data_IF_510928079516
#
_entry.id   IF_510928079516
#
_cell.length_a   1.000
_cell.length_b   1.000
_cell.length_c   1.000
_cell.angle_alpha   90.00
_cell.angle_beta   90.00
_cell.angle_gamma   90.00
#
_symmetry.space_group_name_H-M   'P 1'
#
loop_
_entity.id
_entity.type
_entity.pdbx_description
1 polymer ?
#
# COMPACT_ATOMS: atom_id res chain seq x y z
N UNK A 1 22.38 11.96 -2.48
CA UNK A 1 21.97 13.41 -2.37
C UNK A 1 20.70 13.21 -3.59
N UNK A 2 19.50 13.53 -2.76
CA UNK A 2 18.18 13.84 -3.39
C UNK A 2 17.70 15.13 -3.29
N UNK A 3 17.40 15.27 -4.42
CA UNK A 3 16.94 16.95 -4.95
C UNK A 3 15.46 16.73 -4.48
N UNK A 4 14.95 17.12 -3.53
CA UNK A 4 13.29 17.41 -3.14
C UNK A 4 12.69 18.62 -3.86
N UNK A 5 11.40 18.70 -4.18
CA UNK A 5 10.63 19.43 -5.52
C UNK A 5 9.52 19.28 -4.13
N UNK A 6 9.26 20.54 -3.70
CA UNK A 6 8.14 20.74 -2.75
C UNK A 6 7.16 21.95 -3.56
N UNK A 7 6.05 21.84 -3.53
CA UNK A 7 4.84 22.91 -4.15
C UNK A 7 4.08 23.29 -2.97
N UNK A 8 4.88 24.51 -2.72
CA UNK A 8 3.90 25.10 -1.84
C UNK A 8 3.93 26.92 -2.47
N UNK A 9 2.65 27.14 -2.87
CA UNK A 9 1.90 28.46 -3.38
C UNK A 9 3.30 29.36 -4.17
N UNK A 10 3.07 29.77 -5.00
CA UNK A 10 3.54 30.62 -6.13
C UNK A 10 4.99 30.55 -6.18
N UNK A 11 5.88 30.05 -6.06
CA UNK A 11 7.75 29.98 -5.89
C UNK A 11 8.22 28.52 -5.46
N UNK A 12 8.92 27.99 -6.83
CA UNK A 12 9.39 26.66 -6.79
C UNK A 12 10.86 26.67 -6.35
N UNK A 13 11.01 26.51 -5.11
CA UNK A 13 12.14 26.51 -4.22
C UNK A 13 12.99 25.30 -4.66
N UNK A 14 14.32 24.80 -5.05
CA UNK A 14 15.23 24.22 -4.88
C UNK A 14 15.95 24.05 -3.54
N UNK A 15 15.31 23.05 -3.01
CA UNK A 15 15.93 22.86 -1.37
C UNK A 15 17.16 22.00 -1.74
N UNK A 16 18.42 22.11 -1.60
CA UNK A 16 19.52 21.49 -1.47
C UNK A 16 19.97 21.09 -0.27
N UNK A 17 19.60 20.00 0.38
CA UNK A 17 20.11 19.64 1.75
C UNK A 17 21.68 18.46 1.19
N UNK A 18 22.56 19.66 1.85
CA UNK A 18 24.33 19.59 1.61
C UNK A 18 24.42 18.77 3.08
N UNK A 19 24.91 17.88 3.53
CA UNK A 19 25.82 17.51 4.77
C UNK A 19 27.09 17.55 4.34
N UNK A 20 27.57 17.76 5.34
CA UNK A 20 29.25 18.48 4.93
C UNK A 20 29.99 19.61 4.63
N UNK A 21 30.22 20.62 5.68
CA UNK A 21 30.13 21.75 5.80
C UNK A 21 31.92 21.75 5.11
N UNK A 22 31.65 23.25 4.36
CA UNK A 22 32.79 24.31 4.21
C UNK A 22 32.18 25.31 3.61
N UNK A 23 30.98 26.51 3.73
CA UNK A 23 31.17 27.24 2.56
C UNK A 23 32.31 28.52 3.14
N UNK A 24 33.12 28.21 1.72
CA UNK A 24 34.11 29.40 1.16
C UNK A 24 32.96 30.40 0.44
N UNK A 25 32.89 31.51 0.93
CA UNK A 25 31.65 32.66 0.57
C UNK A 25 32.66 33.73 -0.61
N UNK A 26 32.62 32.78 -2.42
CA UNK A 26 32.85 33.76 -3.09
C UNK A 26 32.12 33.42 -4.28
N UNK A 27 30.75 33.82 -4.23
CA UNK A 27 29.92 33.83 -5.63
C UNK A 27 29.48 35.35 -6.06
N UNK A 28 29.72 35.62 -7.43
CA UNK A 28 29.10 36.64 -7.60
C UNK A 28 27.44 36.40 -7.47
N UNK A 29 27.13 37.75 -7.09
CA UNK A 29 25.38 37.62 -7.05
C UNK A 29 24.29 37.62 -8.79
N UNK A 30 24.80 36.98 -9.26
CA UNK A 30 24.18 36.76 -10.02
C UNK A 30 22.65 36.03 -10.10
N UNK A 31 21.78 36.27 -10.25
CA UNK A 31 20.36 36.05 -10.40
C UNK A 31 20.20 34.86 -11.16
N UNK A 32 20.53 33.57 -11.09
CA UNK A 32 20.86 32.83 -11.92
C UNK A 32 19.45 32.99 -12.67
N UNK A 33 19.56 32.35 -13.98
CA UNK A 33 18.56 32.37 -15.50
C UNK A 33 17.45 31.09 -14.74
N UNK A 34 16.23 32.17 -15.13
CA UNK A 34 14.97 31.26 -14.54
C UNK A 34 15.09 29.58 -15.14
N UNK A 35 15.42 28.41 -14.36
CA UNK A 35 15.05 27.40 -15.54
C UNK A 35 14.08 27.18 -16.27
N UNK A 36 14.04 26.61 -17.31
CA UNK A 36 12.96 26.77 -18.17
C UNK A 36 12.09 25.37 -17.56
N UNK A 37 10.83 25.08 -18.15
CA UNK A 37 10.01 24.12 -17.57
C UNK A 37 10.20 22.84 -17.95
N UNK A 38 11.14 22.64 -18.72
CA UNK A 38 11.29 21.29 -19.11
C UNK A 38 12.80 20.88 -18.43
N UNK A 39 13.41 21.44 -18.14
CA UNK A 39 14.71 21.68 -17.04
C UNK A 39 14.78 20.42 -16.50
N UNK A 40 14.01 19.60 -15.21
CA UNK A 40 14.15 18.80 -15.01
C UNK A 40 14.31 17.02 -15.22
N UNK A 41 13.32 16.94 -16.35
CA UNK A 41 13.26 16.24 -17.21
C UNK A 41 14.66 16.22 -17.80
N UNK A 42 15.08 16.90 -18.57
CA UNK A 42 16.21 16.98 -19.71
C UNK A 42 17.54 16.60 -18.89
N UNK A 43 17.49 17.08 -17.41
CA UNK A 43 18.97 16.83 -16.19
C UNK A 43 18.87 15.70 -16.28
N UNK A 44 17.46 14.72 -15.77
CA UNK A 44 17.34 12.96 -15.64
C UNK A 44 17.95 12.61 -16.63
N UNK A 45 17.84 13.14 -17.98
CA UNK A 45 18.08 12.45 -19.43
C UNK A 45 19.66 12.50 -19.36
N UNK A 46 20.01 13.49 -19.24
CA UNK A 46 21.24 14.29 -19.25
C UNK A 46 22.46 12.83 -18.51
N UNK A 47 21.90 12.38 -17.22
CA UNK A 47 22.27 12.08 -16.23
C UNK A 47 22.21 10.48 -15.96
N UNK A 48 22.45 9.61 -16.88
CA UNK A 48 21.55 8.34 -17.09
C UNK A 48 22.29 7.34 -15.66
N UNK A 49 23.12 7.85 -14.65
CA UNK A 49 23.07 7.55 -13.61
C UNK A 49 21.46 8.03 -12.16
N UNK A 50 21.17 8.83 -12.70
CA UNK A 50 19.92 9.34 -11.85
C UNK A 50 18.40 8.46 -12.31
N UNK A 51 18.01 8.39 -11.72
CA UNK A 51 16.60 8.11 -11.84
C UNK A 51 15.69 8.21 -10.56
N UNK A 52 14.19 8.58 -11.64
CA UNK A 52 12.78 9.25 -11.00
C UNK A 52 12.26 7.49 -10.38
N UNK A 53 12.19 7.97 -8.74
CA UNK A 53 11.42 7.46 -7.78
C UNK A 53 10.68 8.16 -7.56
N UNK A 54 9.47 7.35 -6.95
CA UNK A 54 7.97 7.55 -6.55
C UNK A 54 8.90 7.40 -4.91
N UNK A 55 8.65 8.65 -4.22
CA UNK A 55 8.55 8.60 -2.69
C UNK A 55 7.37 7.95 -1.87
N UNK A 56 7.11 6.78 -1.53
CA UNK A 56 5.83 6.19 -0.82
C UNK A 56 6.34 6.80 0.63
N UNK A 57 4.87 7.57 1.24
CA UNK A 57 4.52 7.82 2.21
C UNK A 57 4.84 6.92 3.62
N UNK A 58 6.11 6.64 4.22
CA UNK A 58 6.18 6.27 5.07
C UNK A 58 5.28 6.36 6.44
N UNK A 59 5.05 5.82 6.84
CA UNK A 59 4.34 6.35 8.77
C UNK A 59 5.57 6.83 9.53
N UNK A 60 5.14 8.08 9.70
CA UNK A 60 6.28 8.44 10.82
C UNK A 60 6.45 7.50 11.88
N UNK A 61 5.13 7.31 12.92
CA UNK A 61 5.16 6.60 13.96
C UNK A 61 5.92 4.91 13.38
N UNK A 62 5.66 4.48 12.78
CA UNK A 62 6.89 3.43 12.28
C UNK A 62 7.89 3.32 12.20
N UNK A 63 8.66 4.53 11.19
CA UNK A 63 10.14 4.84 11.91
C UNK A 63 10.58 5.05 13.08
N UNK A 64 9.75 5.69 14.13
CA UNK A 64 10.03 5.68 15.42
C UNK A 64 9.54 4.89 15.72
N UNK A 65 9.03 3.40 15.58
CA UNK A 65 8.84 2.21 16.17
C UNK A 65 10.15 0.89 15.85
N UNK A 66 10.42 1.80 14.74
CA UNK A 66 11.60 0.73 13.86
C UNK A 66 12.92 0.44 14.62
N UNK A 67 13.33 0.14 15.84
CA UNK A 67 14.59 -0.04 16.39
C UNK A 67 15.14 -1.53 15.96
N UNK A 68 16.45 -1.40 14.95
CA UNK A 68 16.79 -2.25 14.29
C UNK A 68 17.11 -3.78 15.52
N UNK A 69 17.28 -3.17 16.67
CA UNK A 69 17.76 -4.31 17.87
C UNK A 69 16.75 -5.12 18.19
N UNK A 70 15.65 -4.54 18.44
CA UNK A 70 14.21 -4.70 18.88
C UNK A 70 13.80 -6.10 17.36
N UNK A 71 13.90 -5.59 16.15
CA UNK A 71 13.88 -6.35 15.24
C UNK A 71 14.70 -7.83 15.08
N UNK A 72 15.81 -7.43 14.86
CA UNK A 72 16.90 -8.30 14.83
C UNK A 72 16.63 -9.33 16.39
N UNK A 73 16.74 -8.76 17.46
CA UNK A 73 16.09 -9.54 18.20
C UNK A 73 14.83 -10.53 18.40
N UNK A 74 14.06 -10.15 17.53
CA UNK A 74 12.58 -10.55 17.55
C UNK A 74 12.79 -12.19 16.88
N UNK A 75 13.60 -11.49 15.46
CA UNK A 75 14.12 -12.88 14.18
C UNK A 75 14.60 -13.65 15.37
N UNK A 76 15.97 -13.71 15.83
CA UNK A 76 16.98 -14.34 16.69
C UNK A 76 15.90 -15.08 17.43
N UNK A 77 14.89 -14.82 18.47
CA UNK A 77 14.12 -15.56 18.65
C UNK A 77 13.30 -16.27 18.25
N UNK A 78 12.82 -16.12 16.91
CA UNK A 78 11.89 -16.66 16.22
C UNK A 78 12.86 -18.04 15.13
N UNK A 79 14.00 -17.47 14.96
CA UNK A 79 14.85 -18.51 14.32
C UNK A 79 15.36 -20.04 15.19
N UNK A 80 16.19 -19.18 16.37
CA UNK A 80 16.00 -20.67 17.60
C UNK A 80 15.10 -22.18 17.59
N UNK A 81 13.83 -21.29 17.73
CA UNK A 81 13.04 -22.83 17.65
C UNK A 81 12.68 -23.26 16.29
N UNK A 82 12.95 -22.44 15.21
CA UNK A 82 12.56 -23.48 14.46
C UNK A 82 14.01 -23.98 14.08
N UNK A 83 15.10 -23.90 14.27
CA UNK A 83 16.46 -24.41 13.94
C UNK A 83 16.46 -25.78 15.23
N UNK A 84 15.93 -25.45 16.25
CA UNK A 84 15.55 -26.21 17.41
C UNK A 84 14.95 -27.53 17.07
N UNK A 85 13.70 -27.15 16.71
CA UNK A 85 12.47 -28.18 15.94
C UNK A 85 12.14 -28.45 14.62
N UNK A 86 13.28 -28.16 13.96
CA UNK A 86 12.98 -28.79 12.45
C UNK A 86 11.51 -27.92 11.74
N UNK A 87 11.63 -26.36 12.08
CA UNK A 87 10.19 -26.21 11.42
C UNK A 87 11.45 -25.40 10.09
N UNK A 88 10.27 -26.35 8.88
CA UNK A 88 10.15 -25.92 7.45
C UNK A 88 9.55 -24.66 7.27
N UNK A 89 10.05 -23.82 5.51
CA UNK A 89 8.96 -22.86 5.71
C UNK A 89 7.50 -23.63 5.11
N UNK A 90 7.95 -25.20 5.15
CA UNK A 90 6.73 -25.38 4.64
C UNK A 90 5.40 -25.55 6.25
N UNK A 91 5.96 -25.42 7.59
CA UNK A 91 5.19 -24.74 8.47
C UNK A 91 5.07 -23.68 8.69
N UNK A 92 5.43 -23.31 7.70
CA UNK A 92 4.92 -21.18 8.82
C UNK A 92 3.84 -20.98 7.40
N UNK A 93 3.13 -20.66 8.23
CA UNK A 93 1.57 -19.30 7.81
C UNK A 93 1.85 -18.31 8.19
N UNK A 94 1.53 -17.09 6.99
CA UNK A 94 0.86 -16.39 7.72
C UNK A 94 -0.61 -15.90 7.23
N UNK A 95 -1.42 -15.90 8.39
CA UNK A 95 -2.95 -15.62 8.46
C UNK A 95 -3.39 -14.24 8.96
N UNK A 96 -4.08 -14.03 8.26
CA UNK A 96 -4.30 -12.49 8.20
C UNK A 96 -6.50 -12.45 8.03
N UNK A 97 -6.53 -11.28 8.88
CA UNK A 97 -8.02 -10.83 8.22
C UNK A 97 -8.29 -9.79 7.65
N UNK A 98 -9.08 -9.67 6.45
CA UNK A 98 -9.12 -8.31 5.94
C UNK A 98 -10.57 -7.74 5.53
N UNK A 99 -11.33 -6.62 6.49
CA UNK A 99 -12.36 -6.53 5.89
C UNK A 99 -13.12 -5.96 4.72
N UNK A 100 -13.84 -6.30 3.78
CA UNK A 100 -14.36 -5.60 2.44
C UNK A 100 -15.71 -5.07 2.95
N UNK A 101 -15.50 -3.27 2.34
CA UNK A 101 -16.74 -2.72 2.71
C UNK A 101 -17.45 -3.12 0.91
N UNK A 102 -18.75 -3.90 1.26
CA UNK A 102 -19.44 -4.33 -0.08
C UNK A 102 -19.85 -2.84 -0.15
N UNK A 103 -20.15 -2.95 -1.92
CA UNK A 103 -21.14 -1.57 -2.55
C UNK A 103 -20.02 -0.26 -2.13
N UNK A 104 -19.06 -0.12 -1.78
CA UNK A 104 -17.91 0.88 -1.90
C UNK A 104 -17.43 0.64 -3.29
N UNK A 105 -17.95 1.52 -4.66
CA UNK A 105 -17.50 2.00 -5.28
C UNK A 105 -16.05 2.10 -5.22
N UNK A 106 -14.82 2.14 -5.81
CA UNK A 106 -13.64 2.52 -6.10
C UNK A 106 -14.08 3.83 -7.33
N UNK A 107 -13.15 4.69 -7.15
CA UNK A 107 -13.64 5.27 -8.04
C UNK A 107 -13.25 5.01 -9.77
N UNK A 108 -13.91 4.67 -10.30
CA UNK A 108 -14.00 4.15 -11.47
C UNK A 108 -13.49 5.17 -12.54
N UNK A 109 -12.58 4.93 -13.65
CA UNK A 109 -12.32 5.83 -15.04
C UNK A 109 -13.67 5.52 -16.02
N UNK A 110 -14.77 6.79 -15.91
CA UNK A 110 -15.71 6.85 -16.87
C UNK A 110 -15.31 7.05 -18.56
N UNK A 111 -15.65 6.91 -19.27
CA UNK A 111 -15.31 7.55 -20.64
C UNK A 111 -17.06 7.85 -20.80
N UNK A 112 -17.27 9.41 -20.77
CA UNK A 112 -17.59 10.30 -20.90
C UNK A 112 -18.02 11.03 -21.99
N UNK A 113 -19.52 11.83 -22.33
CA UNK A 113 -19.25 12.85 -23.43
C UNK A 113 -18.35 13.85 -23.00
N UNK A 114 -17.30 14.88 -24.22
CA UNK A 114 -16.68 15.51 -23.49
C UNK A 114 -17.20 17.40 -23.09
N UNK A 115 -18.58 17.11 -23.34
CA UNK A 115 -19.59 18.18 -22.74
C UNK A 115 -19.71 18.38 -21.54
N UNK A 116 -19.35 16.78 -20.48
CA UNK A 116 -19.88 16.80 -19.25
C UNK A 116 -18.54 17.44 -18.61
N UNK A 117 -18.48 18.75 -18.33
CA UNK A 117 -17.03 18.49 -17.24
C UNK A 117 -17.90 18.52 -15.93
N UNK A 118 -16.94 17.60 -15.21
CA UNK A 118 -16.96 17.45 -13.79
C UNK A 118 -16.86 16.00 -13.35
N UNK A 119 -16.70 15.83 -12.08
CA UNK A 119 -16.18 14.92 -11.22
C UNK A 119 -17.60 14.25 -11.08
N UNK A 120 -17.81 13.01 -11.73
CA UNK A 120 -19.96 12.72 -11.93
C UNK A 120 -19.48 11.78 -9.90
N UNK A 121 -20.26 12.05 -9.09
CA UNK A 121 -20.42 11.48 -7.70
C UNK A 121 -21.36 10.35 -8.22
N UNK A 122 -21.16 9.35 -7.95
CA UNK A 122 -21.78 8.45 -7.61
C UNK A 122 -22.47 8.21 -6.39
N UNK A 123 -23.59 8.68 -6.24
CA UNK A 123 -24.66 8.31 -5.19
C UNK A 123 -24.45 7.08 -4.43
N UNK A 124 -23.66 6.64 -3.07
CA UNK A 124 -23.61 5.69 -3.28
C UNK A 124 -24.89 4.99 -1.54
N UNK A 125 -25.74 4.12 -1.73
CA UNK A 125 -26.73 4.07 -0.99
C UNK A 125 -26.47 3.47 0.00
N UNK A 126 -26.48 4.03 1.02
CA UNK A 126 -25.82 3.83 1.99
C UNK A 126 -25.72 2.65 3.22
N UNK A 127 -26.10 1.21 2.58
CA UNK A 127 -26.05 -0.14 3.30
C UNK A 127 -24.39 -0.59 3.21
N UNK A 128 -23.87 -0.17 4.32
CA UNK A 128 -21.96 -0.67 4.22
C UNK A 128 -22.09 -2.20 4.60
N UNK A 129 -22.42 -3.04 4.11
CA UNK A 129 -22.33 -4.36 4.42
C UNK A 129 -20.83 -4.90 4.47
N UNK A 130 -20.32 -5.33 5.54
CA UNK A 130 -18.82 -6.03 5.44
C UNK A 130 -19.10 -7.04 5.23
N UNK A 131 -17.81 -7.75 4.48
CA UNK A 131 -17.48 -8.90 4.34
C UNK A 131 -15.97 -9.03 4.57
N UNK A 132 -15.89 -10.12 5.54
CA UNK A 132 -14.34 -10.33 5.76
C UNK A 132 -14.04 -11.30 5.17
N UNK A 133 -12.59 -11.27 4.47
CA UNK A 133 -11.85 -12.45 4.11
C UNK A 133 -10.75 -12.68 5.13
N UNK A 134 -11.06 -14.60 5.40
CA UNK A 134 -9.91 -15.01 6.06
C UNK A 134 -8.40 -15.86 4.80
N UNK A 135 -7.48 -15.03 5.40
CA UNK A 135 -6.30 -15.37 3.94
C UNK A 135 -5.50 -15.97 5.07
N UNK A 136 -4.78 -17.14 4.14
CA UNK A 136 -3.83 -17.78 4.63
C UNK A 136 -2.47 -17.91 3.53
N UNK A 137 -1.01 -17.66 3.84
CA UNK A 137 -0.09 -18.10 2.75
C UNK A 137 0.76 -18.89 3.31
N UNK A 138 1.17 -20.03 2.67
CA UNK A 138 2.54 -20.47 3.32
C UNK A 138 3.85 -19.83 3.05
N UNK A 139 4.65 -19.96 3.55
CA UNK A 139 6.04 -19.23 3.06
C UNK A 139 6.72 -19.59 2.01
N UNK A 140 5.99 -20.90 1.52
CA UNK A 140 6.57 -21.72 0.33
C UNK A 140 5.45 -20.76 -0.49
N UNK A 141 4.63 -19.71 -0.24
CA UNK A 141 4.28 -19.20 -1.65
C UNK A 141 3.01 -20.05 -1.87
N UNK A 142 2.46 -21.15 -1.48
CA UNK A 142 1.27 -21.55 -1.24
C UNK A 142 0.09 -21.07 -1.04
N UNK A 143 -0.74 -20.51 -1.54
CA UNK A 143 -2.39 -19.93 -0.82
C UNK A 143 -3.19 -21.09 -0.82
N UNK A 144 -3.48 -20.84 0.91
CA UNK A 144 -5.03 -21.82 1.50
C UNK A 144 -6.16 -20.77 0.28
N UNK A 145 -6.85 -21.59 0.26
CA UNK A 145 -8.06 -21.19 -0.18
C UNK A 145 -9.40 -20.42 0.77
N UNK A 146 -9.33 -19.02 0.54
CA UNK A 146 -9.47 -17.79 1.31
C UNK A 146 -11.17 -18.18 1.90
N UNK A 147 -11.46 -17.88 2.82
CA UNK A 147 -13.07 -18.26 3.37
C UNK A 147 -13.68 -17.10 3.83
N UNK A 148 -14.87 -16.57 3.74
CA UNK A 148 -15.59 -14.98 3.23
C UNK A 148 -16.83 -15.41 4.45
N UNK A 149 -16.28 -14.49 5.27
CA UNK A 149 -17.11 -14.27 6.72
C UNK A 149 -18.36 -13.21 6.06
N UNK A 150 -19.85 -13.16 5.97
CA UNK A 150 -21.09 -12.50 5.69
C UNK A 150 -21.40 -12.50 7.08
N UNK A 151 -21.47 -11.02 7.47
CA UNK A 151 -22.48 -11.04 8.32
C UNK A 151 -24.05 -11.26 7.97
N UNK A 152 -24.48 -12.22 9.02
CA UNK A 152 -26.01 -12.27 9.34
C UNK A 152 -26.41 -13.66 9.68
N UNK A 153 -27.34 -14.01 9.65
CA UNK A 153 -28.28 -15.76 10.27
C UNK A 153 -28.23 -16.25 9.11
N UNK A 154 -28.17 -15.96 8.03
CA UNK A 154 -28.63 -16.83 6.64
C UNK A 154 -27.87 -16.33 5.28
N UNK A 155 -26.78 -17.26 5.13
CA UNK A 155 -26.30 -16.53 3.48
C UNK A 155 -27.51 -16.08 2.73
N UNK A 156 -26.82 -14.65 1.80
CA UNK A 156 -27.68 -14.63 0.52
C UNK A 156 -28.03 -15.60 -0.63
N UNK A 157 -29.25 -15.55 -0.77
CA UNK A 157 -29.55 -16.15 -1.48
C UNK A 157 -28.80 -16.77 -3.21
N UNK A 158 -28.99 -14.84 -3.66
CA UNK A 158 -28.00 -14.61 -4.94
C UNK A 158 -26.60 -14.70 -4.89
N UNK A 159 -25.77 -14.66 -3.53
CA UNK A 159 -24.62 -15.65 -2.93
C UNK A 159 -24.21 -16.75 -3.19
N UNK A 160 -25.04 -17.44 -3.34
CA UNK A 160 -24.77 -18.69 -3.81
C UNK A 160 -24.43 -19.37 -4.64
N UNK A 161 -22.83 -18.91 -4.53
CA UNK A 161 -21.74 -19.77 -6.19
C UNK A 161 -22.40 -20.82 -6.07
N UNK A 162 -22.62 -21.61 -7.11
CA UNK A 162 -22.96 -22.85 -7.20
C UNK A 162 -21.56 -23.77 -7.25
N UNK A 163 -21.29 -24.96 -6.75
CA UNK A 163 -20.37 -25.69 -6.13
C UNK A 163 -19.00 -25.72 -7.02
N UNK A 164 -19.68 -25.63 -8.56
CA UNK A 164 -19.36 -26.32 -9.96
C UNK A 164 -18.35 -24.83 -10.41
N UNK A 165 -18.71 -23.65 -10.16
CA UNK A 165 -18.05 -22.44 -10.49
C UNK A 165 -17.20 -22.08 -9.08
N UNK A 166 -16.52 -22.97 -8.08
CA UNK A 166 -16.12 -22.14 -7.14
C UNK A 166 -14.68 -22.53 -7.52
N UNK A 167 -13.55 -22.22 -8.24
CA UNK A 167 -12.28 -22.52 -8.87
C UNK A 167 -11.41 -22.33 -7.79
N UNK A 168 -11.76 -21.63 -6.51
CA UNK A 168 -10.94 -21.45 -5.64
C UNK A 168 -11.07 -22.08 -4.31
N UNK A 169 -12.10 -23.45 -4.47
CA UNK A 169 -11.98 -23.41 -3.55
C UNK A 169 -12.47 -22.58 -1.78
N UNK A 170 -12.78 -21.58 -2.39
CA UNK A 170 -12.84 -20.65 -1.22
C UNK A 170 -14.49 -20.99 -0.58
N UNK A 171 -14.09 -20.96 0.89
CA UNK A 171 -15.05 -21.25 1.63
C UNK A 171 -15.80 -20.07 2.26
N UNK A 172 -17.61 -19.99 2.11
CA UNK A 172 -18.69 -19.22 2.49
C UNK A 172 -18.83 -19.45 3.76
N UNK A 173 -19.30 -18.22 5.06
CA UNK A 173 -19.37 -18.63 6.19
C UNK A 173 -20.73 -17.29 6.17
N UNK A 174 -21.51 -17.62 7.29
CA UNK A 174 -22.39 -16.46 8.04
C UNK A 174 -21.83 -16.29 9.75
N UNK A 175 -21.58 -14.86 10.05
CA UNK A 175 -21.57 -14.68 11.43
C UNK A 175 -22.67 -13.57 11.89
N UNK A 176 -23.11 -13.30 13.23
CA UNK A 176 -24.08 -12.65 13.49
C UNK A 176 -23.18 -11.06 13.59
N UNK A 177 -22.20 -11.23 14.01
CA UNK A 177 -21.14 -10.30 14.08
C UNK A 177 -20.15 -9.61 12.40
N UNK A 178 -20.05 -10.53 11.59
CA UNK A 178 -19.56 -10.75 10.48
C UNK A 178 -17.91 -10.72 10.39
N UNK A 179 -17.19 -11.36 11.47
CA UNK A 179 -16.05 -11.69 12.20
C UNK A 179 -16.32 -13.06 12.69
N UNK A 180 -14.91 -12.93 12.84
CA UNK A 180 -14.09 -14.49 13.66
C UNK A 180 -14.17 -13.89 15.18
N UNK A 181 -14.84 -14.71 16.21
CA UNK A 181 -14.83 -14.18 17.58
C UNK A 181 -13.48 -15.15 18.56
N UNK A 182 -12.43 -14.54 18.89
CA UNK A 182 -11.39 -14.66 19.53
C UNK A 182 -11.83 -15.29 20.37
#
# INVERSE_FOLDING_TARGET
>A
MAIGYGYQGCCSYIAYVERYGQFTPSCPKTIPSTVGRDWASHFVKRHPNFSTRLSQKYDYQRVLSEDPRIIKTWFDLVQNPMEKWGITSDDIFNFDESGFAMRVGTTQRIITSAEHHGKRTLSQAGNREWVTSIECIRADESVHPPLFVFKGKLFPEHLRIPLDSNQLGSRLTVSKNGWTTN
#
